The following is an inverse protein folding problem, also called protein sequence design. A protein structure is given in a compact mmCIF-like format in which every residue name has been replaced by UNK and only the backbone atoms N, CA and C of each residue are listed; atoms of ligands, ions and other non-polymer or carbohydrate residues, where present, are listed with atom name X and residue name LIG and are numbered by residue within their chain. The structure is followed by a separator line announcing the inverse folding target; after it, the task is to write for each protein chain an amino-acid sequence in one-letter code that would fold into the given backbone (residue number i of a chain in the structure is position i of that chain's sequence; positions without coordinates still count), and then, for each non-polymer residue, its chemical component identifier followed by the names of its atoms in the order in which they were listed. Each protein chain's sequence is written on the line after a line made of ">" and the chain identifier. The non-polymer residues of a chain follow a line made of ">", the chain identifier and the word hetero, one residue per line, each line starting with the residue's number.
data_IF_828421286153
#
_entry.id   IF_828421286153
#
_cell.length_a   1.000
_cell.length_b   1.000
_cell.length_c   1.000
_cell.angle_alpha   90.00
_cell.angle_beta   90.00
_cell.angle_gamma   90.00
#
_symmetry.space_group_name_H-M   'P 1'
#
loop_
_entity.id
_entity.type
_entity.pdbx_description
1 polymer ?
#
# COMPACT_ATOMS: atom_id res chain seq x y z
N UNK A 1 7.02 -13.56 4.35
CA UNK A 1 7.14 -12.06 3.23
C UNK A 1 6.79 -11.92 2.02
N UNK A 2 6.59 -10.60 1.83
CA UNK A 2 6.31 -10.21 0.86
C UNK A 2 6.73 -10.55 -0.79
N UNK A 3 6.45 -12.10 -0.99
CA UNK A 3 7.37 -12.56 -2.73
C UNK A 3 6.60 -12.16 -3.96
N UNK A 4 5.71 -11.40 -4.02
CA UNK A 4 4.98 -11.00 -4.99
C UNK A 4 5.24 -9.49 -5.39
N UNK A 5 5.40 -8.85 -6.62
CA UNK A 5 5.61 -7.41 -6.82
C UNK A 5 4.91 -7.26 -8.26
N UNK A 6 4.31 -6.05 -8.65
CA UNK A 6 3.63 -5.62 -9.57
C UNK A 6 4.33 -4.25 -10.33
N UNK A 7 4.34 -3.93 -11.10
CA UNK A 7 4.54 -3.17 -12.34
C UNK A 7 4.06 -2.63 -13.70
N UNK A 8 3.88 -1.50 -13.73
CA UNK A 8 3.14 -1.00 -15.13
C UNK A 8 3.86 -1.15 -15.94
N UNK A 9 3.44 -1.79 -16.91
CA UNK A 9 4.66 -1.48 -18.10
C UNK A 9 3.63 -1.31 -19.45
N UNK A 10 4.35 0.19 -20.08
CA UNK A 10 2.69 0.33 -21.04
C UNK A 10 1.93 0.50 -20.67
N UNK A 11 0.69 -0.30 -21.10
CA UNK A 11 -1.01 -0.45 -20.45
C UNK A 11 -0.90 -1.36 -19.88
N UNK A 12 -0.64 -1.98 -19.54
CA UNK A 12 -0.50 -3.21 -19.28
C UNK A 12 0.23 -3.66 -17.49
N UNK A 13 0.08 -4.32 -16.34
CA UNK A 13 0.48 -4.68 -15.67
C UNK A 13 1.00 -6.01 -15.15
N UNK A 14 2.35 -6.09 -15.26
CA UNK A 14 3.59 -7.57 -14.74
C UNK A 14 2.99 -7.96 -13.50
N UNK A 15 3.17 -8.37 -12.95
CA UNK A 15 3.30 -9.91 -12.01
C UNK A 15 4.72 -10.37 -11.89
N UNK A 16 5.48 -10.43 -11.19
CA UNK A 16 6.75 -11.38 -10.60
C UNK A 16 6.38 -11.53 -9.69
N UNK A 17 7.05 -13.04 -9.08
CA UNK A 17 6.76 -14.08 -7.91
C UNK A 17 8.72 -14.06 -7.21
N UNK A 18 8.82 -14.68 -6.47
CA UNK A 18 10.08 -14.68 -5.64
C UNK A 18 10.63 -15.93 -5.88
N UNK A 19 9.61 -17.20 -6.10
CA UNK A 19 10.03 -17.94 -7.16
C UNK A 19 10.36 -17.89 -8.81
N UNK A 20 10.11 -16.99 -9.38
CA UNK A 20 10.71 -16.72 -10.84
C UNK A 20 9.57 -16.94 -11.35
N UNK A 21 8.48 -16.92 -10.90
CA UNK A 21 7.01 -16.20 -11.70
C UNK A 21 7.33 -15.18 -12.50
N UNK A 22 6.73 -15.00 -13.68
CA UNK A 22 6.38 -13.44 -14.48
C UNK A 22 5.04 -13.32 -15.53
N UNK A 23 4.34 -13.03 -15.03
CA UNK A 23 3.28 -13.25 -16.03
C UNK A 23 2.58 -11.93 -16.03
N UNK A 24 1.31 -11.32 -17.01
CA UNK A 24 0.71 -10.37 -17.06
C UNK A 24 -0.51 -10.64 -16.37
N UNK A 25 -1.24 -9.25 -16.09
CA UNK A 25 -2.45 -9.93 -15.62
C UNK A 25 -3.27 -9.89 -16.81
N UNK A 26 -4.35 -10.85 -16.60
CA UNK A 26 -5.34 -11.62 -17.80
C UNK A 26 -4.34 -12.94 -18.26
N UNK A 27 -3.23 -13.15 -17.38
CA UNK A 27 -2.84 -14.54 -17.52
C UNK A 27 -3.39 -15.83 -16.80
N UNK A 28 -3.63 -17.04 -17.41
CA UNK A 28 -4.58 -17.79 -16.48
C UNK A 28 -3.70 -18.30 -15.87
N UNK A 29 -2.47 -18.46 -16.28
CA UNK A 29 -0.77 -18.71 -14.88
C UNK A 29 -1.11 -18.36 -13.90
N UNK A 30 -0.93 -16.76 -14.06
CA UNK A 30 -1.08 -15.98 -13.02
C UNK A 30 -2.19 -16.30 -12.00
N UNK A 31 -3.53 -16.44 -12.31
CA UNK A 31 -4.58 -17.07 -11.74
C UNK A 31 -4.46 -18.81 -11.34
N UNK A 32 -3.36 -19.29 -11.88
CA UNK A 32 -3.89 -21.00 -11.35
C UNK A 32 -2.85 -20.90 -10.13
N UNK A 33 -1.52 -19.59 -10.75
CA UNK A 33 -0.59 -19.38 -9.23
C UNK A 33 -0.93 -18.82 -8.14
N UNK A 34 -2.20 -17.85 -8.33
CA UNK A 34 -2.71 -16.97 -7.30
C UNK A 34 -3.46 -18.16 -6.48
N UNK A 35 -4.29 -19.21 -7.07
CA UNK A 35 -5.62 -19.83 -6.62
C UNK A 35 -4.81 -20.71 -5.98
N UNK A 36 -3.24 -21.34 -5.95
CA UNK A 36 -3.02 -21.97 -4.93
C UNK A 36 -2.85 -21.88 -4.05
N UNK A 37 -2.01 -20.43 -4.24
CA UNK A 37 -0.98 -19.89 -3.05
C UNK A 37 -2.26 -19.39 -1.73
N UNK A 38 -3.70 -18.69 -2.52
CA UNK A 38 -4.54 -18.35 -1.68
C UNK A 38 -5.49 -19.47 -1.03
N UNK A 39 -4.99 -20.76 -1.93
CA UNK A 39 -6.60 -21.99 -1.27
C UNK A 39 -7.96 -21.87 -1.66
N UNK A 40 -7.76 -21.12 -2.56
CA UNK A 40 -8.96 -20.85 -3.63
C UNK A 40 -9.09 -20.42 -4.99
N UNK A 41 -10.11 -20.49 -5.57
CA UNK A 41 -10.07 -20.20 -7.35
C UNK A 41 -10.25 -18.66 -6.82
N UNK A 42 -8.97 -17.73 -7.38
CA UNK A 42 -9.30 -16.52 -7.54
C UNK A 42 -8.78 -15.87 -9.21
N UNK A 43 -8.87 -14.25 -9.55
CA UNK A 43 -8.47 -13.97 -10.46
C UNK A 43 -7.98 -12.51 -10.28
N UNK A 44 -7.59 -12.23 -11.23
CA UNK A 44 -6.37 -10.96 -11.29
C UNK A 44 -7.47 -10.04 -12.55
N UNK A 45 -8.07 -9.09 -12.21
CA UNK A 45 -8.92 -7.90 -13.19
C UNK A 45 -8.44 -6.76 -12.94
N UNK A 46 -8.83 -5.87 -13.69
CA UNK A 46 -8.63 -4.49 -13.92
C UNK A 46 -9.62 -4.04 -12.79
N UNK A 47 -9.34 -3.02 -12.00
CA UNK A 47 -10.44 -2.22 -11.43
C UNK A 47 -11.41 -1.57 -12.59
N UNK A 48 -12.86 -1.38 -12.24
CA UNK A 48 -13.89 -1.45 -12.81
C UNK A 48 -14.10 -0.25 -12.23
N UNK A 49 -15.62 0.42 -11.97
CA UNK A 49 -16.49 1.68 -11.17
C UNK A 49 -16.65 1.77 -10.07
N UNK A 50 -15.96 0.65 -8.93
CA UNK A 50 -16.17 0.33 -7.29
C UNK A 50 -14.42 0.78 -7.56
N UNK A 51 -13.73 1.71 -6.58
CA UNK A 51 -12.46 1.26 -6.40
C UNK A 51 -12.13 0.47 -5.15
N UNK A 52 -11.47 0.34 -5.57
CA UNK A 52 -10.47 -0.80 -4.39
C UNK A 52 -9.80 -0.43 -2.97
N UNK A 53 -9.87 0.60 -3.21
CA UNK A 53 -9.02 1.77 -2.05
C UNK A 53 -10.46 1.83 -0.94
N UNK A 54 -9.87 1.89 0.24
CA UNK A 54 -10.80 1.86 1.73
C UNK A 54 -11.18 3.42 1.59
N UNK A 55 -10.06 3.84 2.18
CA UNK A 55 -10.86 5.43 2.62
C UNK A 55 -10.52 6.47 1.92
N UNK A 56 -9.19 6.58 1.52
CA UNK A 56 -8.82 7.74 0.30
C UNK A 56 -7.82 7.06 -0.58
N UNK A 57 -7.22 8.01 -1.62
CA UNK A 57 -6.39 7.23 -2.88
C UNK A 57 -5.08 7.47 -2.45
N UNK A 58 -4.54 8.08 -1.18
CA UNK A 58 -2.95 7.73 -0.52
C UNK A 58 -3.03 7.97 0.88
N UNK A 59 -2.53 6.77 1.75
CA UNK A 59 -2.57 6.97 3.04
C UNK A 59 -1.26 7.16 3.11
N UNK A 60 -0.86 7.71 4.33
CA UNK A 60 0.68 7.98 4.92
C UNK A 60 0.76 8.06 6.02
N UNK A 61 2.44 7.70 6.70
CA UNK A 61 2.89 7.85 7.94
C UNK A 61 4.16 8.40 8.02
N UNK A 62 4.52 9.40 9.52
CA UNK A 62 5.42 9.30 9.64
C UNK A 62 6.56 8.65 10.31
N UNK A 63 7.92 8.50 10.17
CA UNK A 63 8.60 7.80 11.13
C UNK A 63 8.93 8.00 12.15
N UNK A 64 8.63 9.34 12.55
CA UNK A 64 8.57 9.23 14.31
C UNK A 64 7.53 8.42 14.96
N UNK A 65 6.12 8.74 13.92
CA UNK A 65 5.14 7.62 14.53
C UNK A 65 5.11 6.42 14.38
N UNK A 66 5.74 5.73 13.12
CA UNK A 66 6.38 4.75 13.39
C UNK A 66 7.27 3.94 14.43
N UNK A 67 8.29 4.65 14.72
CA UNK A 67 9.38 4.43 16.17
C UNK A 67 8.07 4.47 17.51
N UNK A 68 7.37 5.67 17.52
CA UNK A 68 6.47 5.55 18.53
C UNK A 68 5.62 4.39 18.70
N UNK A 69 4.82 3.69 17.68
CA UNK A 69 4.39 2.70 17.36
C UNK A 69 5.06 1.43 17.83
N UNK A 70 6.30 1.19 17.51
CA UNK A 70 7.36 0.34 17.37
C UNK A 70 7.34 -0.16 19.32
N UNK A 71 7.91 1.27 19.58
CA UNK A 71 8.56 1.21 21.33
C UNK A 71 7.17 1.03 22.13
N UNK A 72 6.11 1.31 22.00
CA UNK A 72 4.67 1.64 22.37
C UNK A 72 4.29 -0.02 22.69
N UNK A 73 3.94 -0.94 21.65
CA UNK A 73 3.29 -1.97 21.23
C UNK A 73 4.40 -3.40 21.41
N UNK A 74 6.12 -2.85 21.25
CA UNK A 74 7.23 -3.52 20.97
C UNK A 74 6.90 -4.34 20.03
N UNK A 75 6.73 -4.16 18.95
CA UNK A 75 6.67 -4.35 17.70
C UNK A 75 7.51 -4.21 16.75
N UNK A 76 7.47 -4.87 15.53
CA UNK A 76 8.24 -4.68 14.40
C UNK A 76 7.59 -3.44 13.42
N UNK A 77 7.26 -2.36 14.07
CA UNK A 77 6.06 -1.32 13.16
C UNK A 77 6.66 -1.06 11.60
N UNK A 78 7.19 -2.69 10.86
CA UNK A 78 7.05 -2.75 9.42
C UNK A 78 5.61 -1.88 9.07
N UNK A 79 6.27 -0.39 7.68
CA UNK A 79 5.28 0.41 7.04
C UNK A 79 4.32 -0.54 6.47
N UNK A 80 4.59 -1.47 5.74
CA UNK A 80 3.89 -2.44 5.24
C UNK A 80 3.27 -3.23 5.54
N UNK A 81 3.12 -3.75 6.91
CA UNK A 81 1.65 -3.89 7.65
C UNK A 81 0.33 -3.07 7.89
N UNK A 82 0.90 -1.54 7.80
CA UNK A 82 -0.25 -0.71 7.74
C UNK A 82 -0.58 -0.48 6.27
N UNK A 83 -0.27 -0.98 5.44
CA UNK A 83 -0.66 -0.84 3.79
C UNK A 83 -0.72 1.12 3.33
N UNK A 84 0.13 1.90 3.97
CA UNK A 84 0.58 2.83 3.59
C UNK A 84 1.30 2.64 2.63
N UNK A 85 1.30 3.81 1.82
CA UNK A 85 1.71 4.14 0.14
C UNK A 85 2.57 5.09 0.52
N UNK A 86 3.12 5.77 1.59
CA UNK A 86 3.75 6.70 1.38
C UNK A 86 4.58 7.01 3.35
N UNK A 87 5.93 6.90 3.20
CA UNK A 87 6.78 6.94 4.32
C UNK A 87 7.53 8.25 4.47
N UNK A 88 6.91 9.19 5.94
CA UNK A 88 7.92 10.38 5.33
C UNK A 88 8.81 10.97 6.63
N UNK A 89 9.75 11.09 6.21
CA UNK A 89 11.11 11.25 7.60
C UNK A 89 10.14 12.39 8.08
N UNK A 90 9.67 12.14 10.00
CA UNK A 90 9.14 13.33 10.83
C UNK A 90 9.90 13.22 11.97
N UNK A 91 10.19 14.35 12.50
CA UNK A 91 10.67 14.45 14.04
C UNK A 91 9.77 14.28 15.20
N UNK A 92 8.59 14.54 14.92
CA UNK A 92 7.46 14.38 16.07
C UNK A 92 6.32 13.23 15.79
N UNK A 93 6.39 12.33 16.98
CA UNK A 93 5.06 11.50 16.07
C UNK A 93 3.99 12.27 16.90
N UNK A 94 3.17 11.87 15.24
CA UNK A 94 1.96 11.98 15.07
C UNK A 94 1.64 13.43 14.48
N UNK A 95 2.97 13.93 14.41
CA UNK A 95 3.09 15.38 13.16
C UNK A 95 2.12 15.78 12.13
N UNK A 96 2.04 14.39 11.36
CA UNK A 96 1.05 14.52 10.07
C UNK A 96 -0.51 14.45 10.60
N UNK A 97 -0.71 14.29 11.39
CA UNK A 97 -2.45 14.59 12.09
C UNK A 97 -2.65 16.33 12.08
N UNK A 98 -1.67 17.41 12.04
CA UNK A 98 -1.67 18.50 12.44
C UNK A 98 -2.03 19.08 10.53
N UNK A 99 -1.66 18.28 9.95
CA UNK A 99 -1.34 18.70 8.74
C UNK A 99 -2.60 18.52 7.60
N UNK A 100 -3.89 17.87 8.21
CA UNK A 100 -5.81 17.93 8.13
C UNK A 100 -6.08 19.89 7.28
N UNK A 101 -5.98 19.23 6.00
CA UNK A 101 -6.60 21.02 5.57
C UNK A 101 -5.67 21.29 5.32
N UNK A 102 -4.80 21.42 4.93
CA UNK A 102 -3.43 22.11 4.32
C UNK A 102 -3.04 21.28 3.20
N UNK A 103 -2.41 21.66 2.46
CA UNK A 103 -1.89 20.80 1.02
C UNK A 103 -0.30 21.18 1.09
N UNK A 104 -0.08 20.20 0.62
CA UNK A 104 1.45 19.88 -0.03
C UNK A 104 1.70 19.33 -1.55
N UNK A 105 2.79 19.95 -1.88
CA UNK A 105 3.54 19.41 -3.29
C UNK A 105 4.53 18.40 -2.93
N UNK A 106 4.23 16.76 -3.47
CA UNK A 106 5.32 15.78 -3.80
C UNK A 106 5.84 15.59 -5.26
N UNK A 107 6.83 15.95 -5.21
CA UNK A 107 7.56 16.40 -7.15
C UNK A 107 6.35 17.14 -7.88
N UNK A 108 6.00 16.78 -8.75
CA UNK A 108 4.74 17.05 -9.49
C UNK A 108 3.53 16.60 -9.06
N UNK A 109 3.47 15.92 -7.99
CA UNK A 109 1.72 15.94 -7.53
C UNK A 109 1.54 16.63 -6.68
N UNK A 110 0.51 17.25 -6.36
CA UNK A 110 -0.16 17.61 -4.94
C UNK A 110 -1.40 16.68 -4.23
N UNK A 111 -1.20 17.49 -3.25
CA UNK A 111 -1.74 16.33 -1.98
C UNK A 111 -2.17 17.42 -1.09
N UNK A 112 -3.72 17.19 -0.83
CA UNK A 112 -4.96 17.59 -0.39
C UNK A 112 -4.62 16.00 1.15
N UNK A 113 -4.72 16.77 2.52
CA UNK A 113 -4.64 16.17 3.86
C UNK A 113 -6.27 16.12 3.97
N UNK A 114 -7.01 15.43 3.81
CA UNK A 114 -8.80 15.47 3.84
C UNK A 114 -8.69 14.67 5.04
N UNK A 115 -8.16 13.65 5.61
CA UNK A 115 -8.51 13.16 6.92
C UNK A 115 -7.68 12.16 7.37
N UNK A 116 -7.86 11.91 8.89
CA UNK A 116 -7.06 11.13 9.77
C UNK A 116 -7.39 9.61 9.44
N UNK A 117 -6.95 8.34 8.97
CA UNK A 117 -6.59 6.82 9.31
C UNK A 117 -7.12 6.80 10.52
N UNK A 118 -8.45 5.62 10.37
CA UNK A 118 -8.75 5.37 11.93
C UNK A 118 -8.91 3.44 11.99
N UNK A 119 -7.48 3.47 12.67
CA UNK A 119 -6.95 1.88 13.00
C UNK A 119 -8.23 1.60 13.92
N UNK A 120 -9.07 0.78 13.13
CA UNK A 120 -9.89 0.20 14.27
C UNK A 120 -9.22 -0.91 14.88
N UNK A 121 -9.10 -0.32 16.88
CA UNK A 121 -7.95 -1.13 17.81
C UNK A 121 -9.03 -2.46 18.14
#
# INVERSE_FOLDING_TARGET
>A
MFQYSAATVGNDVRVTHGDGGNWFVGDPDLNAHLSENVGEPVTVSAEQAVPHQDMGSLSLIGTATLQWCADKWGLNADPRRLRVNIVLETSEPFIEESWLGCSASLGAADLDFVKKSHVAA
#
